data_IF_926351608460
#
_entry.id   IF_926351608460
#
_cell.length_a   1.000
_cell.length_b   1.000
_cell.length_c   1.000
_cell.angle_alpha   90.00
_cell.angle_beta   90.00
_cell.angle_gamma   90.00
#
_symmetry.space_group_name_H-M   'P 1'
#
loop_
_entity.id
_entity.type
_entity.pdbx_description
1 polymer ?
#
# COMPACT_ATOMS: atom_id res chain seq x y z
N UNK A 1 -36.35 -40.82 48.10
CA UNK A 1 -35.20 -40.07 48.78
C UNK A 1 -34.58 -40.03 47.29
N UNK A 2 -34.74 -38.70 46.85
CA UNK A 2 -33.61 -38.46 45.01
C UNK A 2 -32.51 -37.33 45.86
N UNK A 3 -31.48 -37.86 45.22
CA UNK A 3 -30.39 -37.07 45.51
C UNK A 3 -30.17 -36.05 44.30
N UNK A 4 -30.65 -34.90 44.38
CA UNK A 4 -29.68 -33.75 43.42
C UNK A 4 -28.02 -33.92 43.77
N UNK A 5 -27.98 -34.16 42.71
CA UNK A 5 -26.20 -33.65 42.16
C UNK A 5 -26.08 -32.03 41.68
N UNK A 6 -25.75 -31.34 42.70
CA UNK A 6 -25.34 -30.33 42.21
C UNK A 6 -23.69 -30.27 41.56
N UNK A 7 -24.36 -29.91 40.42
CA UNK A 7 -23.03 -29.60 39.15
C UNK A 7 -22.58 -28.32 39.64
N UNK A 8 -21.05 -28.26 40.40
CA UNK A 8 -20.42 -27.32 40.27
C UNK A 8 -19.96 -26.58 38.95
N UNK A 9 -20.19 -25.95 38.27
CA UNK A 9 -19.71 -25.53 37.10
C UNK A 9 -18.38 -24.50 37.04
N UNK A 10 -17.19 -24.57 37.68
CA UNK A 10 -15.90 -24.12 37.81
C UNK A 10 -15.51 -23.23 36.90
N UNK A 11 -16.28 -21.69 36.79
CA UNK A 11 -16.00 -21.05 35.49
C UNK A 11 -14.19 -20.26 35.83
N UNK A 12 -13.67 -20.91 35.41
CA UNK A 12 -12.69 -20.62 34.94
C UNK A 12 -12.60 -19.63 34.36
N UNK A 13 -12.13 -18.58 35.02
CA UNK A 13 -12.31 -16.93 34.07
C UNK A 13 -10.70 -16.80 33.81
N UNK A 14 -10.01 -17.18 32.79
CA UNK A 14 -8.73 -17.01 32.47
C UNK A 14 -8.58 -15.67 32.25
N UNK A 15 -7.72 -14.84 33.01
CA UNK A 15 -7.75 -13.54 33.15
C UNK A 15 -6.47 -13.58 32.18
N UNK A 16 -7.00 -13.48 31.17
CA UNK A 16 -5.45 -13.05 29.60
C UNK A 16 -5.52 -11.72 30.08
N UNK A 17 -4.14 -11.76 30.85
CA UNK A 17 -3.23 -10.61 31.17
C UNK A 17 -2.93 -10.45 30.09
N UNK A 18 -3.44 -8.89 29.09
CA UNK A 18 -3.15 -8.82 27.99
C UNK A 18 -2.30 -7.95 27.52
N UNK A 19 -0.80 -9.03 27.65
CA UNK A 19 0.48 -9.05 26.52
C UNK A 19 -0.66 -8.58 25.05
N UNK A 20 -0.56 -6.96 24.64
CA UNK A 20 -0.72 -6.77 23.14
C UNK A 20 0.30 -7.93 22.36
N UNK A 21 -0.47 -8.41 22.02
CA UNK A 21 0.99 -9.35 20.69
C UNK A 21 0.48 -8.29 19.64
N UNK A 22 1.83 -7.57 19.38
CA UNK A 22 2.04 -6.84 18.64
C UNK A 22 1.68 -7.35 17.15
N UNK A 23 0.58 -6.45 16.15
CA UNK A 23 0.32 -6.79 15.03
C UNK A 23 1.37 -7.62 13.92
N UNK A 24 1.53 -8.84 13.31
CA UNK A 24 2.42 -8.95 12.35
C UNK A 24 3.04 -7.37 11.25
N UNK A 25 1.96 -6.81 10.98
CA UNK A 25 2.46 -4.93 10.33
C UNK A 25 3.23 -4.16 11.23
N UNK A 26 3.39 -4.26 12.87
CA UNK A 26 4.24 -3.68 13.84
C UNK A 26 5.38 -4.41 13.85
N UNK A 27 5.44 -5.74 13.75
CA UNK A 27 6.81 -6.09 14.41
C UNK A 27 7.40 -6.12 12.51
N UNK A 28 6.61 -6.05 11.36
CA UNK A 28 7.35 -5.12 10.14
C UNK A 28 8.01 -3.78 10.22
N UNK A 29 6.86 -2.98 10.96
CA UNK A 29 7.26 -1.35 10.72
C UNK A 29 8.67 -1.64 11.53
N UNK A 30 8.86 -2.28 13.07
CA UNK A 30 9.78 -2.34 13.91
C UNK A 30 11.31 -2.80 13.32
N UNK A 31 11.13 -3.86 12.55
CA UNK A 31 12.38 -4.37 11.79
C UNK A 31 12.66 -3.63 10.99
N UNK A 32 11.59 -3.11 9.82
CA UNK A 32 11.96 -2.44 9.02
C UNK A 32 12.96 -1.01 9.46
N UNK A 33 12.47 0.06 10.76
CA UNK A 33 12.66 1.16 11.39
C UNK A 33 14.67 0.58 12.18
N UNK A 34 14.80 -0.54 12.35
CA UNK A 34 15.78 -1.15 12.91
C UNK A 34 17.09 -1.50 11.93
N UNK A 35 16.31 -1.49 10.72
CA UNK A 35 17.44 -1.93 9.31
C UNK A 35 17.14 -3.36 9.04
N UNK A 36 16.77 -4.13 9.62
CA UNK A 36 16.54 -6.11 10.02
C UNK A 36 15.37 -5.65 8.19
N UNK A 37 15.88 -5.38 7.25
CA UNK A 37 15.35 -5.21 5.76
C UNK A 37 14.87 -6.63 5.73
N UNK A 38 15.75 -7.86 5.88
CA UNK A 38 15.51 -9.21 5.34
C UNK A 38 14.12 -9.72 6.39
N UNK A 39 13.73 -9.80 7.85
CA UNK A 39 12.95 -9.53 8.80
C UNK A 39 11.41 -9.07 8.28
N UNK A 40 11.77 -7.24 7.78
CA UNK A 40 10.65 -6.80 7.04
C UNK A 40 9.65 -7.13 5.98
N UNK A 41 11.34 -7.58 5.28
CA UNK A 41 10.67 -8.04 3.97
C UNK A 41 10.06 -9.63 4.02
N UNK A 42 9.84 -10.26 4.44
CA UNK A 42 9.62 -12.17 5.03
C UNK A 42 8.03 -11.63 5.87
N UNK A 43 7.71 -10.54 6.43
CA UNK A 43 6.70 -10.38 7.18
C UNK A 43 5.97 -9.51 6.09
N UNK A 44 5.86 -8.50 5.52
CA UNK A 44 5.27 -7.49 4.39
C UNK A 44 5.03 -8.61 3.53
N UNK A 45 5.90 -9.47 3.00
CA UNK A 45 5.39 -10.93 1.75
C UNK A 45 3.95 -11.81 2.40
N UNK A 46 4.36 -11.80 3.87
CA UNK A 46 2.80 -12.48 3.90
C UNK A 46 2.03 -11.85 4.09
N UNK A 47 1.94 -10.64 4.96
CA UNK A 47 0.76 -10.54 4.35
C UNK A 47 -0.22 -9.59 3.41
N UNK A 48 1.49 -9.17 2.43
CA UNK A 48 0.80 -8.89 1.60
C UNK A 48 0.24 -10.16 0.26
N UNK A 49 0.48 -11.07 0.49
CA UNK A 49 -0.32 -12.29 -0.16
C UNK A 49 -1.20 -12.91 -0.12
N UNK A 50 -1.65 -12.09 1.45
CA UNK A 50 -3.14 -12.18 2.05
C UNK A 50 -4.02 -11.11 1.41
N UNK A 51 -3.37 -10.10 1.04
CA UNK A 51 -4.53 -8.81 0.53
C UNK A 51 -3.99 -7.28 1.21
N UNK A 52 -3.12 -7.51 2.44
CA UNK A 52 -3.02 -5.89 2.93
C UNK A 52 -2.82 -5.34 1.81
N UNK A 53 -3.18 -4.10 1.59
CA UNK A 53 -2.54 -3.13 0.68
C UNK A 53 -1.42 -1.98 1.13
N UNK A 54 -1.26 -2.16 2.89
CA UNK A 54 -0.02 -1.65 3.34
C UNK A 54 1.31 -2.16 2.80
N UNK A 55 1.06 -3.29 3.39
CA UNK A 55 1.99 -4.17 2.76
C UNK A 55 2.60 -4.53 1.87
N UNK A 56 1.67 -4.73 0.57
CA UNK A 56 1.88 -4.51 -0.71
C UNK A 56 2.41 -3.11 -1.16
N UNK A 57 2.13 -2.05 -0.36
CA UNK A 57 3.02 -1.29 -0.84
C UNK A 57 4.33 -0.47 0.04
N UNK A 58 4.63 -1.25 1.29
CA UNK A 58 5.91 -1.49 1.52
C UNK A 58 6.58 -2.39 0.77
N UNK A 59 6.34 -3.51 0.23
CA UNK A 59 6.59 -4.32 -1.03
C UNK A 59 7.40 -3.74 -2.03
N UNK A 60 6.67 -3.06 -2.46
CA UNK A 60 6.85 -2.18 -3.35
C UNK A 60 8.06 -1.34 -3.42
N UNK A 61 8.24 -0.61 -2.00
CA UNK A 61 9.62 0.02 -1.57
C UNK A 61 10.61 -0.62 -1.51
N UNK A 62 10.47 -1.88 -0.50
CA UNK A 62 11.57 -2.84 -0.77
C UNK A 62 12.07 -3.02 -2.15
N UNK A 63 11.16 -3.53 -3.33
CA UNK A 63 12.09 -3.87 -4.22
C UNK A 63 12.52 -2.52 -5.13
N UNK A 64 11.84 -1.39 -5.28
CA UNK A 64 12.14 -0.10 -5.78
C UNK A 64 13.28 0.58 -4.79
N UNK A 65 14.06 0.11 -3.45
CA UNK A 65 15.43 0.79 -2.84
C UNK A 65 16.10 -0.34 -2.96
N UNK A 66 16.00 -1.80 -2.96
CA UNK A 66 16.89 -2.90 -2.78
C UNK A 66 16.91 -3.21 -1.00
N UNK A 67 15.78 -2.98 -0.36
CA UNK A 67 15.90 -3.15 0.95
C UNK A 67 15.31 -4.08 1.57
N UNK A 68 16.60 -5.54 1.65
CA UNK A 68 16.22 -6.89 2.09
C UNK A 68 16.25 -7.63 0.72
N UNK A 69 15.87 -7.36 -0.38
CA UNK A 69 15.84 -7.95 -1.63
C UNK A 69 16.62 -7.27 -2.83
N UNK A 70 17.21 -7.78 -3.55
CA UNK A 70 17.51 -6.80 -5.20
C UNK A 70 16.93 -5.69 -5.67
N UNK A 71 17.18 -4.65 -6.09
CA UNK A 71 16.10 -3.70 -6.33
C UNK A 71 15.68 -4.61 -7.84
N UNK A 72 14.34 -4.47 -7.73
CA UNK A 72 13.40 -5.29 -9.29
C UNK A 72 12.40 -3.87 -9.42
N UNK A 73 12.81 -3.26 -9.89
CA UNK A 73 11.82 -2.09 -10.60
C UNK A 73 10.03 -2.68 -11.15
N UNK A 74 10.35 -3.81 -11.80
CA UNK A 74 9.17 -4.57 -12.67
C UNK A 74 7.92 -5.22 -11.10
N UNK A 75 9.43 -5.77 -10.30
CA UNK A 75 8.31 -6.51 -9.11
C UNK A 75 7.58 -5.14 -8.17
N UNK A 76 8.59 -3.95 -7.97
CA UNK A 76 8.04 -2.71 -7.03
C UNK A 76 6.65 -2.38 -8.28
N UNK A 77 6.73 -2.34 -9.31
CA UNK A 77 5.38 -1.77 -10.08
C UNK A 77 4.53 -3.31 -9.62
N UNK A 78 4.31 -4.27 -9.64
CA UNK A 78 3.30 -4.96 -9.86
C UNK A 78 3.00 -4.84 -8.34
N UNK A 79 3.62 -4.96 -6.90
CA UNK A 79 3.47 -4.67 -6.18
C UNK A 79 2.79 -3.20 -5.77
N UNK A 80 3.33 -2.18 -6.27
CA UNK A 80 2.32 -0.76 -6.37
C UNK A 80 1.02 -1.07 -6.85
N UNK A 81 1.10 -1.48 -8.02
CA UNK A 81 -0.20 -1.80 -8.65
C UNK A 81 -0.80 -2.29 -8.21
N UNK A 82 -0.54 -3.64 -7.26
CA UNK A 82 -1.85 -4.19 -5.87
C UNK A 82 -2.81 -3.39 -5.10
N UNK A 83 -1.53 -2.56 -4.27
CA UNK A 83 -2.08 -1.73 -3.53
C UNK A 83 -2.96 -0.53 -4.09
N UNK A 84 -2.52 0.19 -5.30
CA UNK A 84 -2.79 0.91 -5.71
C UNK A 84 -4.40 0.85 -6.09
N UNK A 85 -4.56 -0.54 -6.80
CA UNK A 85 -5.99 -0.90 -7.08
C UNK A 85 -6.80 -1.11 -6.03
N UNK A 86 -6.42 -1.00 -4.81
CA UNK A 86 -7.28 -1.19 -4.11
C UNK A 86 -7.25 0.67 -3.38
N UNK A 87 -6.82 1.29 -4.15
CA UNK A 87 -7.05 2.67 -3.35
C UNK A 87 -6.22 3.35 -2.61
N UNK A 88 -5.05 2.61 -2.43
CA UNK A 88 -3.59 3.22 -1.40
C UNK A 88 -2.94 4.56 -2.21
N UNK A 89 -3.41 5.64 -1.44
CA UNK A 89 -2.62 6.85 -2.23
C UNK A 89 -1.54 6.59 -2.29
N UNK A 90 -0.06 6.40 -1.74
CA UNK A 90 1.22 6.35 -1.78
C UNK A 90 1.35 5.48 -2.55
N UNK A 91 0.77 4.19 -2.56
CA UNK A 91 1.06 3.22 -4.01
C UNK A 91 0.74 4.01 -4.95
N UNK A 92 -0.50 4.66 -5.65
CA UNK A 92 -0.97 5.53 -6.25
C UNK A 92 -0.09 6.22 -7.32
N UNK A 93 0.74 6.89 -6.03
CA UNK A 93 1.62 8.43 -6.23
C UNK A 93 2.95 7.77 -6.73
N UNK A 94 3.75 6.63 -6.08
CA UNK A 94 4.63 5.79 -6.69
C UNK A 94 4.40 5.26 -7.90
N UNK A 95 3.41 4.66 -8.30
CA UNK A 95 2.89 4.02 -9.65
C UNK A 95 2.58 5.25 -10.52
N UNK A 96 2.41 6.35 -10.57
CA UNK A 96 2.28 7.28 -11.30
C UNK A 96 4.11 7.30 -11.88
N UNK A 97 4.48 7.91 -10.61
CA UNK A 97 6.04 7.86 -10.76
C UNK A 97 6.84 7.15 -11.57
N UNK A 98 6.15 5.54 -11.55
CA UNK A 98 7.19 4.84 -12.31
C UNK A 98 6.87 5.12 -13.51
N UNK A 99 5.19 5.06 -13.93
CA UNK A 99 5.06 5.65 -15.41
C UNK A 99 5.59 6.46 -15.74
N UNK A 100 6.22 7.77 -14.88
CA UNK A 100 6.37 8.90 -15.31
C UNK A 100 7.84 8.92 -15.95
N UNK A 101 8.73 7.73 -15.48
CA UNK A 101 10.36 8.10 -15.36
C UNK A 101 10.68 6.64 -16.28
N UNK A 102 9.35 5.69 -16.99
CA UNK A 102 9.14 4.50 -17.32
C UNK A 102 10.00 2.91 -16.64
N UNK A 103 10.41 3.11 -15.01
CA UNK A 103 11.26 2.60 -14.29
C UNK A 103 9.89 1.27 -14.37
N UNK A 104 10.41 0.15 -14.83
CA UNK A 104 9.69 -1.32 -14.25
C UNK A 104 8.38 -0.98 -15.15
N UNK A 105 8.14 -0.54 -16.16
CA UNK A 105 7.06 -0.37 -17.07
C UNK A 105 7.63 0.64 -18.07
N UNK A 106 7.05 0.60 -19.68
CA UNK A 106 6.98 1.12 -20.25
C UNK A 106 6.71 3.09 -20.03
N UNK A 107 7.12 3.76 -20.24
CA UNK A 107 7.15 5.17 -19.87
C UNK A 107 5.70 5.30 -20.65
N UNK A 108 4.57 5.58 -19.99
CA UNK A 108 3.01 5.82 -20.02
C UNK A 108 2.82 7.62 -19.40
N UNK A 109 3.22 8.67 -19.70
CA UNK A 109 2.37 10.24 -19.31
C UNK A 109 0.69 10.02 -18.58
N UNK A 110 0.28 9.79 -19.87
CA UNK A 110 -1.28 9.92 -19.47
C UNK A 110 -1.79 9.07 -18.07
N UNK A 111 -1.31 7.62 -17.95
CA UNK A 111 -1.04 6.78 -16.57
C UNK A 111 -0.48 7.68 -15.34
N UNK A 112 0.57 8.06 -15.62
CA UNK A 112 1.43 8.72 -14.70
C UNK A 112 0.31 10.38 -14.37
N UNK A 113 -0.28 10.86 -15.47
CA UNK A 113 -0.92 11.58 -14.58
C UNK A 113 -2.24 11.30 -14.11
N UNK A 114 -2.96 10.22 -14.29
CA UNK A 114 -4.27 9.59 -13.95
C UNK A 114 -4.11 8.92 -12.68
N UNK A 115 -3.07 8.14 -12.26
CA UNK A 115 -2.35 7.85 -10.82
C UNK A 115 -2.52 8.75 -10.15
N UNK A 116 -1.70 10.22 -10.58
CA UNK A 116 -1.20 11.11 -9.49
C UNK A 116 -2.58 11.67 -9.04
N UNK A 117 -3.51 11.57 -10.05
CA UNK A 117 -4.97 12.66 -9.71
C UNK A 117 -5.86 11.74 -8.82
N UNK A 118 -5.71 10.13 -8.93
CA UNK A 118 -6.15 9.29 -8.14
C UNK A 118 -5.73 9.04 -6.29
N UNK A 119 -4.28 9.59 -6.57
CA UNK A 119 -3.55 9.75 -4.99
C UNK A 119 -3.62 10.86 -4.68
N UNK A 120 -3.51 12.05 -4.99
CA UNK A 120 -4.31 13.64 -4.38
C UNK A 120 -5.86 13.55 -4.25
N UNK A 121 -6.64 12.23 -4.82
CA UNK A 121 -8.08 12.71 -4.13
C UNK A 121 -8.28 11.49 -2.93
N UNK A 122 -7.11 11.13 -2.77
CA UNK A 122 -7.41 9.90 -1.64
C UNK A 122 -6.30 10.73 -0.54
N UNK A 123 -5.32 11.46 -0.34
CA UNK A 123 -4.31 11.86 0.61
C UNK A 123 -5.09 12.54 1.79
N UNK A 124 -5.24 11.86 2.75
CA UNK A 124 -5.81 12.57 4.35
C UNK A 124 -5.37 14.00 4.34
N UNK A 125 -6.22 14.97 5.13
CA UNK A 125 -5.58 16.39 5.41
C UNK A 125 -4.46 16.18 6.50
N UNK A 126 -4.14 15.23 6.97
CA UNK A 126 -2.72 14.89 7.80
C UNK A 126 -1.63 15.15 6.79
N UNK A 127 -2.00 14.54 5.82
CA UNK A 127 -1.25 13.84 4.32
C UNK A 127 -0.67 15.69 3.22
N UNK A 128 -0.76 16.08 3.73
CA UNK A 128 -1.17 17.59 2.83
C UNK A 128 0.56 17.87 2.00
N UNK A 129 1.23 17.59 3.15
CA UNK A 129 2.63 17.49 2.46
C UNK A 129 3.12 16.44 0.70
N UNK A 130 2.45 15.25 1.26
CA UNK A 130 2.12 14.35 0.07
C UNK A 130 1.62 14.69 -1.03
N UNK A 131 0.40 15.27 -1.15
CA UNK A 131 -0.52 15.62 -2.25
C UNK A 131 0.15 16.33 -2.56
N UNK A 132 0.34 17.91 -1.73
CA UNK A 132 1.29 18.85 -2.53
C UNK A 132 2.62 18.47 -3.68
N UNK A 133 3.17 17.07 -2.96
CA UNK A 133 4.60 16.64 -3.53
C UNK A 133 3.66 15.90 -5.18
N UNK A 134 2.99 15.48 -4.61
CA UNK A 134 2.21 14.36 -5.67
C UNK A 134 1.25 15.36 -6.88
N UNK A 135 1.38 16.53 -6.27
CA UNK A 135 0.56 17.68 -7.42
C UNK A 135 1.44 18.36 -7.98
N UNK A 136 2.74 18.27 -7.82
CA UNK A 136 3.92 19.08 -8.13
C UNK A 136 4.41 17.75 -9.40
N UNK A 137 4.31 16.80 -8.91
CA UNK A 137 4.79 15.45 -9.87
C UNK A 137 3.65 15.04 -11.41
N UNK A 138 2.16 15.70 -11.23
CA UNK A 138 1.29 15.46 -11.91
C UNK A 138 1.63 17.08 -13.21
N UNK A 139 1.76 17.95 -12.26
CA UNK A 139 1.92 19.19 -12.97
C UNK A 139 3.17 19.37 -14.29
N UNK A 140 4.47 18.66 -13.78
CA UNK A 140 5.43 18.67 -14.03
C UNK A 140 5.27 17.24 -15.33
N UNK A 141 4.75 16.30 -15.48
CA UNK A 141 4.05 15.58 -15.64
C UNK A 141 3.24 16.13 -17.17
N UNK A 142 2.05 16.68 -16.52
CA UNK A 142 1.22 17.72 -18.08
C UNK A 142 1.57 18.11 -18.82
N UNK A 143 2.80 19.03 -18.33
CA UNK A 143 3.77 19.90 -19.30
C UNK A 143 4.53 19.56 -20.26
N UNK A 144 4.34 17.89 -20.43
CA UNK A 144 5.02 17.44 -21.27
C UNK A 144 3.72 16.53 -22.40
N UNK A 145 2.68 16.73 -21.62
CA UNK A 145 1.19 15.92 -22.73
C UNK A 145 0.73 17.41 -23.46
N UNK A 146 0.20 16.51 -24.26
CA UNK A 146 -1.12 17.44 -24.88
C UNK A 146 -2.40 17.94 -24.47
N UNK A 147 -3.47 18.82 -24.42
CA UNK A 147 -4.65 18.80 -24.05
C UNK A 147 -5.16 17.65 -24.20
N UNK A 148 -5.25 17.18 -25.22
CA UNK A 148 -6.09 15.45 -25.52
C UNK A 148 -5.73 14.33 -24.47
N UNK A 149 -4.23 14.76 -24.38
CA UNK A 149 -3.73 13.74 -23.27
C UNK A 149 -3.94 13.86 -22.07
N UNK A 150 -4.12 14.79 -21.60
CA UNK A 150 -4.70 15.78 -20.08
C UNK A 150 -6.26 15.02 -19.53
N UNK A 151 -6.95 15.51 -20.97
CA UNK A 151 -8.71 14.99 -21.05
C UNK A 151 -8.36 13.76 -20.82
N UNK A 152 -7.84 12.71 -21.60
CA UNK A 152 -7.93 11.20 -21.15
C UNK A 152 -7.30 10.82 -19.66
N UNK A 153 -6.60 11.20 -19.28
CA UNK A 153 -5.74 10.61 -18.42
C UNK A 153 -6.68 11.19 -17.52
N UNK A 154 -7.45 12.58 -17.15
CA UNK A 154 -8.80 12.89 -16.32
C UNK A 154 -9.87 12.01 -16.52
N UNK A 155 -10.32 11.64 -17.63
CA UNK A 155 -11.58 10.74 -17.57
C UNK A 155 -11.19 9.43 -17.12
N UNK A 156 -10.25 8.53 -17.60
CA UNK A 156 -9.48 7.43 -16.81
C UNK A 156 -9.79 7.47 -15.10
N UNK A 157 -9.22 8.79 -14.98
CA UNK A 157 -9.27 8.64 -13.15
C UNK A 157 -10.60 8.71 -12.59
N UNK A 158 -11.34 9.46 -13.58
CA UNK A 158 -12.80 9.95 -13.11
C UNK A 158 -14.03 8.13 -13.07
N UNK A 159 -13.78 7.47 -14.13
CA UNK A 159 -13.92 6.41 -14.28
C UNK A 159 -13.03 5.40 -13.30
N UNK A 160 -12.24 5.27 -12.37
CA UNK A 160 -11.71 4.24 -11.88
C UNK A 160 -11.96 4.14 -10.80
N UNK A 161 -12.41 2.52 -10.56
CA UNK A 161 -12.88 1.74 -8.95
C UNK A 161 -11.78 1.28 -8.06
N UNK A 162 -11.98 1.28 -7.21
CA UNK A 162 -11.02 0.07 -6.52
C UNK A 162 -11.74 -0.73 -6.52
N UNK A 163 -10.54 -1.87 -6.54
CA UNK A 163 -10.75 -3.54 -6.71
C UNK A 163 -10.86 -4.13 -5.70
N UNK A 164 -11.45 -4.85 -5.13
CA UNK A 164 -11.29 -5.78 -3.99
C UNK A 164 -10.17 -7.10 -3.93
N UNK A 165 -9.55 -7.10 -3.68
CA UNK A 165 -8.34 -8.43 -3.99
C UNK A 165 -9.86 -9.77 -3.15
N UNK A 166 -9.74 -10.83 -3.98
CA UNK A 166 -10.60 -12.07 -3.40
C UNK A 166 -9.65 -12.90 -2.41
#
# INVERSE_FOLDING_TARGET
MRRRAAVIILIISLLITGLAVASPMEDAAKAYARGDYKTAYRLNKSLAVQGNADAQFNLGIMYDNSQGVPQDYSEAVKWYRKAADQGHAHAQSNLGRMYALGKGVPQDYVLAHMWFNLAISRFTASEQEEREKTGKLRDITASTMTPDQIAEAQKLAREWKPKKEK
#
